data_IF_163662162352
#
_entry.id   IF_163662162352
#
_cell.length_a   1.000
_cell.length_b   1.000
_cell.length_c   1.000
_cell.angle_alpha   90.00
_cell.angle_beta   90.00
_cell.angle_gamma   90.00
#
_symmetry.space_group_name_H-M   'P 1'
#
loop_
_entity.id
_entity.type
_entity.pdbx_description
1 polymer ?
#
# COMPACT_ATOMS: atom_id res chain seq x y z
N UNK A 1 3.44 7.39 4.65
CA UNK A 1 4.18 7.43 3.86
C UNK A 1 4.17 8.05 1.98
N UNK A 2 2.94 7.11 1.60
CA UNK A 2 2.83 7.25 -0.31
C UNK A 2 2.20 8.23 -0.31
N UNK A 3 1.22 8.93 0.60
CA UNK A 3 0.22 10.07 0.33
C UNK A 3 1.49 11.34 0.52
N UNK A 4 2.02 11.27 2.00
CA UNK A 4 3.51 12.21 1.61
C UNK A 4 3.97 11.80 0.80
N UNK A 5 4.60 10.99 0.34
CA UNK A 5 5.23 11.13 -1.38
C UNK A 5 4.61 11.81 -2.62
N UNK A 6 3.69 11.50 -2.68
CA UNK A 6 3.10 12.16 -3.67
C UNK A 6 2.77 13.47 -3.46
N UNK A 7 2.56 13.84 -2.18
CA UNK A 7 2.36 15.13 -1.88
C UNK A 7 4.04 15.99 -2.19
N UNK A 8 4.99 15.68 -1.69
CA UNK A 8 6.09 16.23 -2.02
C UNK A 8 6.40 16.28 -3.67
N UNK A 9 6.21 14.93 -4.52
CA UNK A 9 6.40 15.28 -5.53
C UNK A 9 5.23 16.12 -6.37
N UNK A 10 4.45 16.84 -5.92
CA UNK A 10 3.07 17.96 -6.48
C UNK A 10 1.94 17.03 -7.81
N UNK A 11 2.08 15.80 -6.95
CA UNK A 11 1.05 14.68 -7.68
C UNK A 11 -0.49 15.17 -7.43
N UNK A 12 -0.91 15.88 -6.24
CA UNK A 12 -2.04 15.63 -5.60
C UNK A 12 -2.73 16.78 -6.83
N UNK A 13 -1.81 17.85 -7.17
CA UNK A 13 -2.46 19.07 -8.15
C UNK A 13 -2.15 18.67 -9.51
N UNK A 14 -1.57 17.75 -9.77
CA UNK A 14 -1.54 17.27 -11.35
C UNK A 14 -2.81 16.46 -11.57
N UNK A 15 -3.02 15.32 -10.84
CA UNK A 15 -4.45 14.53 -10.91
C UNK A 15 -5.23 14.27 -9.74
N UNK A 16 -6.55 13.52 -10.07
CA UNK A 16 -7.20 13.33 -8.80
C UNK A 16 -6.53 12.03 -8.22
N UNK A 17 -5.32 11.45 -7.37
CA UNK A 17 -5.38 11.09 -6.86
C UNK A 17 -5.99 9.97 -5.87
N UNK A 18 -6.40 8.31 -5.78
CA UNK A 18 -7.22 8.19 -4.21
C UNK A 18 -6.05 7.41 -3.77
N UNK A 19 -6.31 7.19 -2.84
CA UNK A 19 -5.14 5.93 -1.88
C UNK A 19 -6.55 5.41 -1.02
N UNK A 20 -5.91 3.81 -1.72
CA UNK A 20 -7.21 3.18 -0.65
C UNK A 20 -5.91 2.16 -0.01
N UNK A 21 -5.91 2.36 1.58
CA UNK A 21 -5.63 1.27 2.88
C UNK A 21 -6.19 0.69 2.97
N UNK A 22 -6.20 -0.70 3.26
CA UNK A 22 -6.46 -1.97 3.79
C UNK A 22 -5.78 -2.89 4.91
N UNK A 23 -6.51 -3.65 5.74
CA UNK A 23 -6.06 -4.30 6.34
C UNK A 23 -6.58 -5.12 7.41
N UNK A 24 -6.48 -6.58 7.44
CA UNK A 24 -7.54 -7.74 8.47
C UNK A 24 -7.81 -7.36 9.38
N UNK A 25 -6.94 -6.76 10.15
CA UNK A 25 -7.69 -6.12 11.71
C UNK A 25 -8.23 -4.85 11.74
N UNK A 26 -9.64 -4.70 11.74
CA UNK A 26 -9.97 -3.62 12.34
C UNK A 26 -9.83 -2.61 13.32
N UNK A 27 -8.32 -3.21 14.28
CA UNK A 27 -7.85 -2.69 14.95
C UNK A 27 -6.72 -1.63 14.85
N UNK A 28 -5.73 -2.39 13.59
CA UNK A 28 -5.16 -1.48 12.55
C UNK A 28 -5.74 -0.22 12.24
N UNK A 29 -6.93 -0.78 11.49
CA UNK A 29 -7.69 0.64 10.73
C UNK A 29 -7.98 1.17 11.58
N UNK A 30 -8.48 0.86 12.49
CA UNK A 30 -9.49 2.34 13.59
C UNK A 30 -8.21 2.80 14.11
N UNK A 31 -7.21 2.44 14.58
CA UNK A 31 -5.71 3.18 14.96
C UNK A 31 -4.59 3.53 14.19
N UNK A 32 -5.38 3.50 12.24
CA UNK A 32 -4.64 4.17 11.12
C UNK A 32 -5.59 5.70 11.10
N UNK A 33 -6.87 5.25 11.11
CA UNK A 33 -8.06 6.13 10.85
C UNK A 33 -7.93 7.19 11.88
N UNK A 34 -7.45 7.02 13.41
CA UNK A 34 -6.86 8.15 14.16
C UNK A 34 -5.87 8.97 14.09
N UNK A 35 -4.59 8.30 13.22
CA UNK A 35 -3.98 9.13 12.67
C UNK A 35 -2.75 9.71 13.63
N UNK A 36 -2.84 8.73 15.02
CA UNK A 36 -1.82 9.15 15.98
C UNK A 36 -0.65 8.22 16.24
N UNK A 37 0.35 8.61 16.14
CA UNK A 37 1.60 7.72 15.58
C UNK A 37 2.93 8.07 17.12
N UNK A 38 3.53 6.99 17.34
CA UNK A 38 4.25 7.42 18.46
C UNK A 38 5.54 7.48 17.99
N UNK A 39 6.70 8.14 19.04
CA UNK A 39 8.34 8.47 18.23
C UNK A 39 8.70 7.28 17.51
N UNK A 40 8.62 6.01 18.15
CA UNK A 40 9.21 4.75 17.24
C UNK A 40 8.64 4.58 16.04
N UNK A 41 7.29 4.66 15.40
CA UNK A 41 6.96 5.25 14.02
C UNK A 41 7.73 6.14 13.11
N UNK A 42 8.91 6.72 13.54
CA UNK A 42 9.94 7.72 12.63
C UNK A 42 10.78 7.69 12.38
N UNK A 43 11.73 6.55 12.75
CA UNK A 43 12.76 5.72 12.89
C UNK A 43 13.28 6.10 11.41
N UNK A 44 12.60 5.71 10.01
CA UNK A 44 13.08 6.26 8.76
C UNK A 44 12.30 7.25 8.34
N UNK A 45 11.83 8.20 8.84
CA UNK A 45 10.86 9.66 8.45
C UNK A 45 12.55 10.70 8.59
N UNK A 46 12.70 11.50 7.62
CA UNK A 46 13.37 12.37 7.90
C UNK A 46 12.60 13.76 8.80
N UNK A 47 13.56 14.43 9.00
CA UNK A 47 13.00 14.57 10.80
C UNK A 47 12.19 16.29 10.23
N UNK A 48 12.37 16.94 8.90
CA UNK A 48 11.77 18.23 7.93
C UNK A 48 10.09 16.93 7.53
N UNK A 49 10.17 16.41 7.23
CA UNK A 49 9.00 15.57 6.95
C UNK A 49 8.43 15.48 7.88
N UNK A 50 8.41 14.81 8.87
CA UNK A 50 8.32 14.50 10.26
C UNK A 50 7.39 16.03 10.65
N UNK A 51 8.17 17.22 10.82
CA UNK A 51 7.79 18.47 11.36
C UNK A 51 6.56 18.93 10.10
N UNK A 52 6.96 18.84 8.58
CA UNK A 52 5.79 19.38 7.94
C UNK A 52 4.74 18.46 7.66
N UNK A 53 4.50 17.32 8.27
CA UNK A 53 3.62 16.54 8.38
C UNK A 53 2.23 16.07 10.05
N UNK A 54 3.44 16.31 10.58
CA UNK A 54 2.98 15.83 12.04
C UNK A 54 2.72 17.03 13.13
N UNK A 55 2.05 16.85 13.76
CA UNK A 55 1.76 17.78 14.89
C UNK A 55 1.89 17.33 16.63
N UNK A 56 3.02 17.27 17.39
CA UNK A 56 2.90 16.75 18.43
C UNK A 56 1.73 17.12 19.28
N UNK A 57 0.58 16.21 19.86
CA UNK A 57 -0.15 15.83 20.48
C UNK A 57 0.13 15.06 22.24
N UNK A 58 -0.81 15.32 22.80
CA UNK A 58 -0.63 14.48 24.52
C UNK A 58 -0.24 12.81 24.16
N UNK A 59 -0.89 12.23 23.27
CA UNK A 59 -0.47 10.79 23.22
C UNK A 59 0.48 10.66 21.93
N UNK A 60 1.41 11.10 21.57
CA UNK A 60 2.05 11.21 20.41
C UNK A 60 2.30 12.36 19.24
N UNK A 61 2.13 11.57 17.78
CA UNK A 61 2.12 12.84 17.14
C UNK A 61 1.12 12.34 15.98
N UNK A 62 -0.10 13.85 15.72
CA UNK A 62 -0.62 13.11 15.06
C UNK A 62 -0.53 13.56 13.56
N UNK A 63 -0.83 12.97 12.42
CA UNK A 63 -0.88 13.22 10.90
C UNK A 63 -1.70 14.48 10.73
N UNK A 64 -1.17 15.06 9.80
CA UNK A 64 -1.85 16.59 9.32
C UNK A 64 -3.59 16.04 8.42
N UNK A 65 -4.48 16.81 8.55
CA UNK A 65 -5.65 16.44 8.06
C UNK A 65 -5.52 16.46 6.38
N UNK A 66 -4.32 17.25 5.77
CA UNK A 66 -4.76 17.53 4.70
C UNK A 66 -4.02 16.64 4.04
N UNK A 67 -3.08 15.74 4.53
CA UNK A 67 -2.26 14.24 4.19
C UNK A 67 -3.49 12.76 4.47
N UNK A 68 -4.10 13.48 5.66
CA UNK A 68 -4.57 12.03 6.09
C UNK A 68 -6.27 12.02 5.20
N UNK A 69 -6.68 13.07 4.98
CA UNK A 69 -8.31 12.83 3.91
C UNK A 69 -7.73 12.49 2.57
N UNK A 70 -6.56 12.15 2.55
CA UNK A 70 -6.16 11.34 1.05
C UNK A 70 -6.45 9.76 1.29
N UNK A 71 -6.73 9.35 2.23
CA UNK A 71 -7.05 7.82 2.66
C UNK A 71 -7.98 7.42 2.69
N UNK A 72 -9.08 6.64 2.05
CA UNK A 72 -9.85 5.54 2.01
C UNK A 72 -9.30 4.38 3.20
N UNK A 73 -9.78 4.22 4.39
CA UNK A 73 -9.96 3.13 5.06
C UNK A 73 -10.16 2.34 4.70
N UNK A 74 -10.24 0.76 4.67
CA UNK A 74 -10.98 -0.27 4.74
C UNK A 74 -10.67 -1.42 5.33
N UNK A 75 -11.38 -2.49 6.10
CA UNK A 75 -10.75 -3.58 6.46
C UNK A 75 -11.30 -4.85 5.09
N UNK A 76 -10.34 -5.36 4.94
CA UNK A 76 -10.10 -6.42 3.67
C UNK A 76 -9.44 -7.55 3.85
N UNK A 77 -10.01 -8.94 3.99
CA UNK A 77 -8.91 -9.65 3.80
C UNK A 77 -8.45 -9.92 2.63
N UNK A 78 -6.96 -10.47 2.20
CA UNK A 78 -6.86 -10.40 0.68
C UNK A 78 -7.37 -12.32 0.90
N UNK A 79 -8.16 -12.71 1.11
CA UNK A 79 -8.57 -14.62 0.59
C UNK A 79 -10.40 -13.69 0.44
N UNK A 80 -10.74 -12.84 0.38
CA UNK A 80 -12.30 -12.69 0.00
C UNK A 80 -12.55 -12.04 -1.01
N UNK A 81 -12.92 -12.65 -2.18
CA UNK A 81 -12.94 -11.74 -3.80
C UNK A 81 -13.57 -10.81 -3.34
N UNK A 82 -14.98 -10.39 -2.41
CA UNK A 82 -15.48 -9.58 -2.34
C UNK A 82 -14.57 -8.45 -1.60
N UNK A 83 -13.80 -8.68 -0.94
CA UNK A 83 -13.09 -7.66 -0.20
C UNK A 83 -11.78 -7.00 -1.31
N UNK A 84 -11.52 -7.66 -2.21
CA UNK A 84 -10.31 -7.52 -3.23
C UNK A 84 -10.78 -6.77 -4.39
N UNK A 85 -11.80 -7.19 -4.65
CA UNK A 85 -12.21 -6.80 -6.22
C UNK A 85 -11.94 -5.57 -6.43
N UNK A 86 -12.98 -4.57 -5.60
CA UNK A 86 -12.60 -3.13 -5.56
C UNK A 86 -11.30 -2.11 -4.94
N UNK A 87 -10.51 -2.97 -4.56
CA UNK A 87 -9.23 -2.51 -4.18
C UNK A 87 -8.44 -3.15 -5.45
N UNK A 88 -8.24 -4.33 -5.95
CA UNK A 88 -7.28 -4.55 -6.52
C UNK A 88 -7.70 -3.94 -8.19
N UNK A 89 -8.77 -3.23 -8.18
CA UNK A 89 -9.22 -2.08 -9.17
C UNK A 89 -8.28 -1.09 -9.53
N UNK A 90 -7.17 -0.88 -8.72
CA UNK A 90 -6.20 0.06 -8.48
C UNK A 90 -4.80 -0.31 -9.54
N UNK A 91 -4.45 0.03 -10.19
CA UNK A 91 -3.42 0.34 -11.18
C UNK A 91 -1.55 0.01 -10.16
N UNK A 92 -1.84 0.55 -9.31
CA UNK A 92 -0.86 0.13 -8.58
C UNK A 92 -1.58 -0.07 -7.55
N UNK A 93 -0.62 -1.55 -6.70
CA UNK A 93 -1.25 -1.89 -5.36
C UNK A 93 0.40 -2.17 -4.40
N UNK A 94 0.22 -1.75 -3.35
CA UNK A 94 1.38 -2.02 -2.32
C UNK A 94 0.83 -3.15 -1.30
N UNK A 95 1.22 -4.55 -1.53
CA UNK A 95 1.41 -5.30 -0.45
C UNK A 95 2.60 -6.12 -0.46
N UNK A 96 3.39 -5.39 0.62
CA UNK A 96 4.86 -5.46 1.31
C UNK A 96 4.71 -6.48 2.69
N UNK A 97 5.65 -7.17 3.17
CA UNK A 97 5.55 -8.19 4.09
C UNK A 97 4.16 -8.29 4.54
N UNK A 98 3.53 -8.78 3.85
CA UNK A 98 1.97 -9.75 3.82
C UNK A 98 2.81 -11.00 3.66
N UNK A 99 2.99 -11.42 2.68
CA UNK A 99 2.97 -12.72 2.28
C UNK A 99 4.05 -13.95 2.67
N UNK A 100 4.80 -13.21 3.67
CA UNK A 100 5.38 -13.77 4.86
C UNK A 100 4.58 -14.38 5.58
N UNK A 101 3.62 -14.41 5.69
CA UNK A 101 2.63 -14.79 6.57
C UNK A 101 1.61 -16.22 6.33
N UNK A 102 1.51 -16.16 4.81
CA UNK A 102 0.70 -16.55 3.98
C UNK A 102 1.74 -18.22 3.30
N UNK A 103 0.93 -19.27 3.32
CA UNK A 103 1.03 -20.56 2.47
C UNK A 103 1.43 -20.40 0.79
N UNK A 104 1.97 -21.06 -0.04
CA UNK A 104 2.27 -20.67 -0.89
C UNK A 104 0.81 -20.66 -2.34
N UNK A 105 -0.08 -21.62 -1.26
CA UNK A 105 -1.71 -22.02 -1.75
C UNK A 105 -2.15 -20.82 -1.56
N UNK A 106 -2.18 -19.71 -0.27
CA UNK A 106 -3.24 -18.94 0.15
C UNK A 106 -2.37 -17.51 -1.19
N UNK A 107 -0.77 -17.48 -1.24
CA UNK A 107 -0.47 -16.27 -2.10
C UNK A 107 -0.62 -16.21 -3.60
N UNK A 108 -0.58 -17.83 -3.90
CA UNK A 108 -1.37 -18.32 -5.24
C UNK A 108 -2.66 -17.82 -5.47
N UNK A 109 -3.45 -17.84 -4.45
CA UNK A 109 -4.82 -17.23 -4.50
C UNK A 109 -5.13 -15.39 -4.47
N UNK A 110 -4.22 -14.88 -3.48
CA UNK A 110 -4.07 -13.66 -3.28
C UNK A 110 -4.17 -12.66 -4.94
N UNK A 111 -2.67 -13.55 -5.32
CA UNK A 111 -2.25 -12.73 -6.64
C UNK A 111 -3.65 -13.20 -8.00
N UNK A 112 -4.02 -14.12 -8.13
CA UNK A 112 -5.08 -14.48 -8.96
C UNK A 112 -5.87 -13.47 -8.94
N UNK A 113 -6.36 -12.81 -7.88
CA UNK A 113 -7.39 -12.18 -7.36
C UNK A 113 -6.88 -10.79 -8.09
N UNK A 114 -5.63 -10.74 -7.62
CA UNK A 114 -4.48 -9.13 -8.19
C UNK A 114 -5.07 -9.38 -9.56
N UNK A 115 -4.25 -10.24 -10.15
CA UNK A 115 -4.23 -10.69 -11.79
C UNK A 115 -5.88 -10.26 -12.43
N UNK A 116 -6.29 -10.95 -11.70
CA UNK A 116 -7.87 -10.79 -12.10
C UNK A 116 -8.20 -9.22 -12.29
N UNK A 117 -8.28 -8.67 -11.52
CA UNK A 117 -8.80 -7.25 -11.24
C UNK A 117 -8.46 -6.42 -11.47
N UNK A 118 -6.89 -6.24 -11.73
CA UNK A 118 -5.79 -5.13 -11.90
C UNK A 118 -5.86 -4.77 -13.13
N UNK A 119 -5.82 -3.56 -13.67
CA UNK A 119 -5.61 -3.07 -14.81
C UNK A 119 -4.48 -3.39 -15.45
N UNK A 120 -4.50 -3.24 -16.77
CA UNK A 120 -3.06 -3.51 -17.69
C UNK A 120 -3.11 -2.44 -18.37
N UNK A 121 -1.61 -1.74 -18.01
CA UNK A 121 -0.64 -2.27 -17.30
C UNK A 121 -1.17 -2.30 -15.86
N UNK A 122 -0.66 -3.01 -14.90
CA UNK A 122 -0.68 -2.94 -13.58
C UNK A 122 0.66 -3.11 -12.77
N UNK A 123 0.78 -2.71 -11.83
CA UNK A 123 2.06 -2.97 -10.80
C UNK A 123 1.85 -3.01 -9.35
N UNK A 124 2.57 -4.11 -9.19
CA UNK A 124 2.36 -4.99 -7.66
C UNK A 124 3.96 -4.84 -6.73
N UNK A 125 3.83 -4.10 -6.10
CA UNK A 125 4.85 -3.59 -5.21
C UNK A 125 5.32 -4.55 -3.68
N UNK A 126 5.81 -5.79 -3.74
CA UNK A 126 5.91 -6.27 -2.38
C UNK A 126 7.48 -6.13 -1.78
N UNK A 127 7.21 -6.83 -0.61
CA UNK A 127 8.51 -6.27 0.33
C UNK A 127 9.63 -6.91 -0.23
N UNK A 128 11.36 -6.64 0.33
CA UNK A 128 12.46 -7.33 -0.13
C UNK A 128 12.34 -8.21 -0.29
N UNK A 129 12.16 -8.85 1.17
CA UNK A 129 12.07 -10.43 1.34
C UNK A 129 10.94 -11.35 0.51
N UNK A 130 10.07 -10.74 -0.30
CA UNK A 130 9.52 -11.39 -0.72
C UNK A 130 9.30 -11.73 -2.29
N UNK A 131 9.28 -12.97 -2.92
CA UNK A 131 9.57 -13.07 -3.98
C UNK A 131 8.21 -14.00 -4.75
N UNK A 132 7.51 -13.69 -6.01
CA UNK A 132 6.33 -14.07 -6.70
C UNK A 132 7.22 -15.13 -7.79
N UNK A 133 8.28 -15.36 -8.23
CA UNK A 133 8.85 -15.89 -9.21
C UNK A 133 8.52 -17.29 -9.16
N UNK A 134 8.36 -17.98 -8.51
CA UNK A 134 8.29 -19.44 -8.07
C UNK A 134 6.50 -19.89 -8.02
N UNK A 135 5.72 -18.62 -7.74
CA UNK A 135 4.25 -18.71 -7.60
C UNK A 135 3.49 -18.02 -8.83
N UNK A 136 4.15 -17.45 -9.30
CA UNK A 136 3.00 -16.82 -10.60
C UNK A 136 3.94 -16.83 -11.87
N UNK A 137 3.60 -16.69 -13.06
CA UNK A 137 4.14 -16.36 -14.13
C UNK A 137 3.37 -15.32 -15.10
N UNK A 138 1.80 -14.75 -14.15
CA UNK A 138 1.18 -13.64 -14.47
C UNK A 138 1.54 -12.18 -14.33
N UNK A 139 3.07 -12.20 -13.60
CA UNK A 139 3.88 -10.76 -13.40
C UNK A 139 4.87 -11.05 -13.96
N UNK A 140 5.32 -9.66 -15.14
CA UNK A 140 6.76 -9.71 -14.96
C UNK A 140 7.33 -9.24 -13.99
N UNK A 141 8.82 -9.62 -12.87
CA UNK A 141 9.76 -8.50 -13.17
C UNK A 141 10.37 -7.88 -13.32
N UNK A 142 10.18 -6.15 -13.45
CA UNK A 142 10.84 -5.30 -14.03
C UNK A 142 11.57 -4.63 -12.93
N UNK A 143 12.73 -3.46 -13.03
CA UNK A 143 13.01 -2.55 -12.44
C UNK A 143 13.17 -1.64 -12.81
N UNK A 144 12.34 -0.83 -11.68
CA UNK A 144 12.06 0.64 -12.57
C UNK A 144 12.74 1.82 -11.28
N UNK A 145 13.40 2.57 -11.41
CA UNK A 145 13.80 3.78 -10.93
C UNK A 145 14.54 2.73 -9.37
N UNK A 146 15.19 2.12 -9.94
CA UNK A 146 16.13 1.50 -8.61
C UNK A 146 15.12 0.50 -7.80
N UNK A 147 14.07 0.04 -7.90
CA UNK A 147 12.88 -0.60 -7.59
C UNK A 147 12.27 -2.05 -8.30
N UNK A 148 12.97 -3.26 -7.88
CA UNK A 148 12.30 -3.87 -8.37
C UNK A 148 10.35 -4.26 -8.12
N UNK A 149 9.99 -3.98 -9.23
CA UNK A 149 8.48 -4.10 -9.34
C UNK A 149 7.25 -5.70 -10.14
N UNK A 150 6.70 -5.86 -9.53
CA UNK A 150 5.78 -6.86 -10.28
C UNK A 150 4.88 -6.03 -11.58
N UNK A 151 5.10 -6.48 -12.33
CA UNK A 151 3.90 -5.77 -13.90
C UNK A 151 3.36 -6.91 -14.20
N UNK A 152 2.10 -6.79 -13.95
CA UNK A 152 1.16 -6.90 -15.18
C UNK A 152 1.16 -6.50 -16.29
N UNK A 153 1.65 -7.52 -17.44
CA UNK A 153 1.47 -7.00 -19.17
C UNK A 153 0.13 -7.05 -19.58
N UNK A 154 -0.03 -6.85 -21.06
CA UNK A 154 -0.95 -7.46 -22.03
C UNK A 154 0.00 -8.96 -22.43
N UNK A 155 -0.71 -9.94 -22.22
CA UNK A 155 -0.02 -10.78 -23.21
C UNK A 155 -0.96 -11.44 -24.40
#
# INVERSE_FOLDING_TARGET
>A
TIAMALNEAGWFDRAPIQIYASDASPSAIAKARRGIYRQRSFRSLPADLRAKYFTRVENGWEVTPEIHRQITWATANLMSEADVAPLASAPVIFCRNVFIYFSDDAIRKTLQLFTRYMPTPGYLFVGAAESLLKLTTDFDLQEIGGAFVYVKTAH
#
